data_IF_852501997619
#
_entry.id   IF_852501997619
#
_cell.length_a   1.000
_cell.length_b   1.000
_cell.length_c   1.000
_cell.angle_alpha   90.00
_cell.angle_beta   90.00
_cell.angle_gamma   90.00
#
_symmetry.space_group_name_H-M   'P 1'
#
loop_
_entity.id
_entity.type
_entity.pdbx_description
1 polymer ?
#
# COMPACT_ATOMS: atom_id res chain seq x y z
N UNK A 1 35.36 9.28 3.35
CA UNK A 1 35.43 9.58 4.67
C UNK A 1 34.82 10.82 4.47
N UNK A 2 34.56 11.85 4.89
CA UNK A 2 34.03 13.24 5.21
C UNK A 2 32.53 13.42 3.77
N UNK A 3 31.69 13.81 4.00
CA UNK A 3 31.59 14.55 5.75
C UNK A 3 29.77 15.66 5.61
N UNK A 4 29.14 15.34 6.25
CA UNK A 4 27.70 16.09 6.39
C UNK A 4 27.56 17.20 6.97
N UNK A 5 26.70 17.85 6.85
CA UNK A 5 25.91 19.37 7.44
C UNK A 5 25.09 18.91 8.02
N UNK A 6 24.42 18.83 8.83
CA UNK A 6 24.08 19.82 9.68
C UNK A 6 22.54 19.88 9.80
N UNK A 7 21.65 20.32 10.77
CA UNK A 7 21.95 20.49 12.49
C UNK A 7 20.45 20.30 12.79
N UNK A 8 20.95 20.09 14.19
CA UNK A 8 19.58 20.03 15.64
C UNK A 8 19.22 21.33 15.52
N UNK A 9 17.57 21.20 16.27
CA UNK A 9 17.35 21.80 17.32
C UNK A 9 16.38 21.44 18.14
N UNK A 10 16.38 20.69 18.83
CA UNK A 10 15.35 20.96 20.39
C UNK A 10 15.88 19.94 21.24
N UNK A 11 16.43 19.89 21.97
CA UNK A 11 17.01 18.52 23.57
C UNK A 11 16.80 19.36 24.40
N UNK A 12 15.74 18.97 25.51
CA UNK A 12 15.57 19.32 26.99
C UNK A 12 16.49 18.61 27.89
N UNK A 13 17.67 19.68 28.87
CA UNK A 13 18.55 18.41 29.56
C UNK A 13 17.93 17.99 30.88
N UNK A 14 17.84 16.75 31.18
CA UNK A 14 17.22 16.72 32.60
C UNK A 14 18.85 16.81 33.81
N UNK A 15 18.00 17.45 34.89
CA UNK A 15 18.92 18.46 36.04
C UNK A 15 18.74 17.10 37.19
N UNK A 16 20.23 16.47 37.61
CA UNK A 16 20.18 15.16 38.40
C UNK A 16 20.23 16.05 40.18
N UNK A 17 19.85 16.02 41.35
CA UNK A 17 19.77 15.53 42.35
C UNK A 17 19.20 15.37 43.33
N UNK A 18 19.63 14.32 43.59
CA UNK A 18 18.86 13.51 45.18
C UNK A 18 19.64 14.42 46.21
N UNK A 19 19.10 14.79 47.52
CA UNK A 19 18.41 13.19 48.46
C UNK A 19 17.68 13.44 49.55
N UNK A 20 17.69 12.65 50.64
CA UNK A 20 17.38 10.99 50.80
C UNK A 20 15.77 10.46 51.58
N UNK A 21 16.25 9.11 51.78
CA UNK A 21 15.23 8.35 52.45
C UNK A 21 14.44 8.60 53.72
N UNK A 22 13.56 8.14 54.27
CA UNK A 22 12.86 7.84 55.74
C UNK A 22 11.94 6.85 55.47
N UNK A 23 12.55 5.72 56.29
CA UNK A 23 11.86 4.36 56.64
C UNK A 23 10.10 4.81 56.94
N UNK A 24 9.45 3.62 57.29
CA UNK A 24 8.55 2.71 58.71
C UNK A 24 7.57 1.87 58.25
N UNK A 25 8.01 0.18 58.46
CA UNK A 25 6.89 -0.15 59.29
C UNK A 25 5.75 -0.61 58.84
N UNK A 26 5.35 -2.49 58.94
CA UNK A 26 4.02 -2.63 58.38
C UNK A 26 3.39 -3.36 59.55
N UNK A 27 2.09 -3.30 60.07
CA UNK A 27 0.72 -4.55 59.85
C UNK A 27 -0.59 -4.55 59.17
N UNK A 28 -1.47 -5.79 59.40
CA UNK A 28 -2.26 -5.94 58.73
C UNK A 28 -3.78 -6.16 58.97
N UNK A 29 -5.19 -5.64 58.16
CA UNK A 29 -6.08 -6.08 58.49
C UNK A 29 -6.90 -6.52 56.93
N UNK A 30 -7.84 -7.40 57.53
CA UNK A 30 -8.79 -7.94 56.17
C UNK A 30 -10.03 -8.47 57.19
N UNK A 31 -10.94 -8.58 56.49
CA UNK A 31 -11.79 -8.33 55.55
C UNK A 31 -13.24 -7.50 55.92
N UNK A 32 -14.02 -7.09 54.74
CA UNK A 32 -15.43 -7.03 54.58
C UNK A 32 -16.31 -6.90 53.02
N UNK A 33 -16.66 -7.44 52.90
CA UNK A 33 -17.03 -7.93 50.72
C UNK A 33 -18.12 -6.71 50.71
N UNK A 34 -17.74 -6.34 49.73
CA UNK A 34 -19.10 -5.81 48.89
C UNK A 34 -18.35 -5.27 47.34
N UNK A 35 -18.83 -6.27 46.67
CA UNK A 35 -18.59 -7.15 45.39
C UNK A 35 -18.47 -5.99 44.18
N UNK A 36 -17.25 -4.97 44.21
CA UNK A 36 -17.16 -4.08 43.17
C UNK A 36 -17.00 -4.81 41.46
N UNK A 37 -17.60 -4.05 40.91
CA UNK A 37 -17.40 -4.87 39.13
C UNK A 37 -15.76 -4.83 39.10
N UNK A 38 -15.54 -6.03 38.39
CA UNK A 38 -13.87 -6.24 37.90
C UNK A 38 -12.89 -5.39 37.28
N UNK A 39 -12.01 -5.22 37.40
CA UNK A 39 -10.83 -4.11 37.00
C UNK A 39 -10.60 -4.39 35.78
N UNK A 40 -10.84 -4.58 34.52
CA UNK A 40 -10.67 -4.64 32.80
C UNK A 40 -9.15 -4.11 32.57
N UNK A 41 -8.15 -4.95 31.52
CA UNK A 41 -6.85 -4.80 31.06
C UNK A 41 -6.75 -3.20 30.69
N UNK A 42 -5.71 -2.76 31.43
CA UNK A 42 -5.00 -1.80 30.92
C UNK A 42 -3.91 -2.22 30.16
N UNK A 43 -3.90 -0.97 28.67
CA UNK A 43 -2.97 -1.19 27.60
C UNK A 43 -1.64 -0.20 28.53
N UNK A 44 -0.44 -1.47 28.47
CA UNK A 44 0.73 -0.83 28.93
C UNK A 44 1.51 0.54 28.17
N UNK A 45 0.76 1.07 27.48
CA UNK A 45 1.13 1.98 26.00
C UNK A 45 1.49 3.51 27.28
N UNK A 46 2.50 3.83 27.02
CA UNK A 46 2.61 5.59 27.60
C UNK A 46 1.46 6.45 26.96
N UNK A 47 0.72 7.37 27.82
CA UNK A 47 0.25 8.12 27.29
C UNK A 47 0.06 9.15 25.96
N UNK A 48 -0.55 9.06 25.49
CA UNK A 48 -0.70 9.87 23.97
C UNK A 48 -0.78 11.31 24.53
N UNK A 49 -0.50 12.26 23.80
CA UNK A 49 -0.46 13.77 23.80
C UNK A 49 -2.07 14.80 24.02
N UNK A 50 -2.65 13.96 23.90
CA UNK A 50 -4.32 14.37 23.92
C UNK A 50 -4.99 14.33 25.02
N UNK A 51 -4.61 13.44 26.21
CA UNK A 51 -4.88 13.95 27.69
C UNK A 51 -4.03 14.20 28.63
N UNK A 52 -4.58 15.91 28.68
CA UNK A 52 -3.68 16.31 29.98
C UNK A 52 -3.73 15.62 30.73
N UNK A 53 -4.29 15.15 31.11
CA UNK A 53 -4.24 14.34 32.82
C UNK A 53 -3.32 13.12 32.87
N UNK A 54 -2.70 12.67 31.76
CA UNK A 54 -1.23 11.96 32.11
C UNK A 54 -1.89 10.27 32.35
N UNK A 55 -3.11 10.00 31.89
CA UNK A 55 -3.79 8.77 32.28
C UNK A 55 -3.14 7.39 30.82
N UNK A 56 -3.18 6.61 31.12
CA UNK A 56 -3.13 5.52 30.24
C UNK A 56 -4.72 4.84 29.10
N UNK A 57 -5.07 4.80 28.06
CA UNK A 57 -5.80 5.35 27.21
C UNK A 57 -6.71 3.92 27.55
N UNK A 58 -8.21 3.89 27.69
CA UNK A 58 -9.20 3.03 27.73
C UNK A 58 -9.21 2.26 26.87
N UNK A 59 -9.60 0.73 26.78
CA UNK A 59 -9.86 -0.37 26.47
C UNK A 59 -11.33 0.17 25.53
N UNK A 60 -11.80 -0.24 24.28
CA UNK A 60 -12.63 -0.16 23.64
C UNK A 60 -14.26 -0.46 24.42
N UNK A 61 -15.27 0.10 24.64
CA UNK A 61 -15.97 0.01 25.48
C UNK A 61 -15.73 0.54 26.80
N UNK A 62 -14.71 1.59 27.35
CA UNK A 62 -14.52 2.09 28.61
C UNK A 62 -14.44 3.61 28.36
N UNK A 63 -14.58 4.18 29.37
CA UNK A 63 -13.65 5.62 29.45
C UNK A 63 -14.14 5.60 30.96
N UNK A 64 -12.87 6.84 30.96
CA UNK A 64 -12.21 7.37 32.24
C UNK A 64 -13.34 8.17 33.16
N UNK A 65 -13.55 8.06 34.49
CA UNK A 65 -14.78 8.43 35.55
C UNK A 65 -14.67 10.21 35.22
N UNK A 66 -14.13 10.94 34.30
CA UNK A 66 -14.17 12.77 34.43
C UNK A 66 -15.18 12.41 32.65
N UNK A 67 -15.27 11.53 31.82
CA UNK A 67 -16.11 11.53 30.78
C UNK A 67 -17.28 10.82 30.65
N UNK A 68 -17.60 10.21 31.85
CA UNK A 68 -18.72 9.90 32.53
C UNK A 68 -19.43 10.82 33.51
N UNK A 69 -19.00 12.14 33.85
CA UNK A 69 -19.20 12.83 34.98
C UNK A 69 -19.37 11.86 36.51
N UNK A 70 -18.34 11.32 36.40
CA UNK A 70 -18.46 10.33 37.71
C UNK A 70 -17.54 10.95 38.95
N UNK A 71 -18.03 10.45 40.54
CA UNK A 71 -16.51 10.91 41.36
C UNK A 71 -15.49 10.19 41.44
N UNK A 72 -14.77 11.22 41.27
CA UNK A 72 -12.97 10.31 41.09
C UNK A 72 -12.90 9.26 42.54
N UNK A 73 -12.49 8.21 41.22
CA UNK A 73 -11.61 7.06 42.17
C UNK A 73 -10.43 6.94 42.99
N UNK A 74 -10.30 6.10 43.74
CA UNK A 74 -8.73 5.67 44.37
C UNK A 74 -8.01 5.98 43.45
N UNK A 75 -7.69 5.16 41.85
CA UNK A 75 -7.24 5.12 40.83
C UNK A 75 -7.77 5.96 40.01
N UNK A 76 -7.11 7.32 39.85
CA UNK A 76 -7.42 7.87 39.34
C UNK A 76 -7.20 7.94 37.31
N UNK A 77 -6.86 7.35 36.90
CA UNK A 77 -6.68 6.77 35.99
C UNK A 77 -7.49 5.14 35.66
N UNK A 78 -8.37 5.30 36.48
CA UNK A 78 -9.47 4.08 36.15
C UNK A 78 -10.75 4.62 34.90
N UNK A 79 -10.60 3.21 34.07
CA UNK A 79 -11.43 2.94 33.21
C UNK A 79 -12.89 2.50 33.61
N UNK A 80 -14.06 2.98 33.51
CA UNK A 80 -15.38 2.43 33.31
C UNK A 80 -16.12 1.91 32.34
N UNK A 81 -17.06 0.77 32.47
CA UNK A 81 -17.77 0.38 31.19
C UNK A 81 -18.61 1.90 30.78
N UNK A 82 -18.47 1.92 29.41
CA UNK A 82 -19.67 3.13 28.80
C UNK A 82 -20.86 2.34 28.63
N UNK A 83 -21.83 2.61 29.59
CA UNK A 83 -23.24 2.28 29.56
C UNK A 83 -23.64 2.24 28.48
N UNK A 84 -23.78 1.16 27.05
CA UNK A 84 -23.65 0.70 26.65
C UNK A 84 -23.06 -0.61 26.00
N UNK A 85 -23.59 -1.59 25.62
CA UNK A 85 -23.33 -3.23 25.62
C UNK A 85 -22.48 -3.03 23.93
N UNK A 86 -21.24 -3.37 24.08
CA UNK A 86 -20.25 -3.57 22.60
C UNK A 86 -21.32 -3.52 21.61
N UNK A 87 -21.24 -3.25 20.34
CA UNK A 87 -22.36 -3.57 19.40
C UNK A 87 -21.53 -4.96 18.74
N UNK A 88 -22.00 -6.08 19.19
CA UNK A 88 -21.46 -6.88 18.58
C UNK A 88 -21.12 -6.80 17.21
N UNK A 89 -19.88 -7.27 16.37
CA UNK A 89 -19.60 -6.51 15.24
C UNK A 89 -20.89 -7.21 14.12
N UNK A 90 -21.24 -6.40 13.29
CA UNK A 90 -22.56 -6.43 12.88
C UNK A 90 -22.11 -7.82 11.84
N UNK A 91 -23.03 -8.54 11.93
CA UNK A 91 -22.74 -10.03 10.98
C UNK A 91 -23.85 -8.96 9.76
N UNK A 92 -23.09 -9.50 8.45
CA UNK A 92 -23.11 -8.69 7.32
C UNK A 92 -24.93 -9.07 7.15
N UNK A 93 -25.22 -8.05 6.72
CA UNK A 93 -26.58 -7.78 6.48
C UNK A 93 -26.54 -8.57 5.27
N UNK A 94 -27.39 -9.30 5.22
CA UNK A 94 -27.94 -10.32 3.58
C UNK A 94 -28.34 -9.36 2.88
N UNK A 95 -27.69 -8.44 2.06
CA UNK A 95 -27.70 -7.26 1.36
C UNK A 95 -27.56 -7.92 0.06
N UNK A 96 -28.56 -8.56 -0.58
CA UNK A 96 -28.28 -8.39 -2.18
C UNK A 96 -27.99 -7.11 -2.52
N UNK A 97 -26.46 -6.96 -3.38
CA UNK A 97 -26.04 -5.74 -3.52
C UNK A 97 -27.09 -5.15 -4.10
N UNK A 98 -27.19 -3.67 -3.83
CA UNK A 98 -27.87 -2.61 -4.26
C UNK A 98 -28.02 -2.94 -5.86
N UNK A 99 -28.87 -3.19 -6.61
CA UNK A 99 -28.60 -2.67 -8.15
C UNK A 99 -28.07 -1.81 -8.89
N UNK A 100 -26.57 -2.04 -9.31
CA UNK A 100 -25.64 -0.75 -9.73
C UNK A 100 -26.45 0.15 -10.89
N UNK A 101 -26.59 1.27 -10.52
CA UNK A 101 -26.87 2.23 -11.41
C UNK A 101 -25.97 3.42 -11.95
N UNK A 102 -25.46 2.23 -13.05
CA UNK A 102 -24.16 2.63 -13.85
C UNK A 102 -22.97 1.68 -14.65
N UNK A 103 -23.49 0.99 -15.30
CA UNK A 103 -22.78 0.60 -16.72
C UNK A 103 -21.90 0.13 -16.51
N UNK A 104 -21.33 -1.19 -16.28
CA UNK A 104 -20.51 -2.40 -16.72
C UNK A 104 -20.04 -2.10 -17.89
N UNK A 105 -20.66 -1.51 -19.06
CA UNK A 105 -20.49 -1.83 -20.68
C UNK A 105 -18.90 -0.98 -20.43
N UNK A 106 -18.78 0.34 -19.95
CA UNK A 106 -17.52 1.61 -20.07
C UNK A 106 -16.13 0.71 -19.46
N UNK A 107 -16.26 -0.35 -18.14
CA UNK A 107 -15.29 -0.59 -17.89
C UNK A 107 -14.52 -1.85 -19.00
N UNK A 108 -15.05 -2.62 -20.13
CA UNK A 108 -14.78 -3.02 -21.53
C UNK A 108 -13.31 -3.24 -21.80
N UNK A 109 -12.16 -3.39 -21.44
CA UNK A 109 -10.85 -2.86 -22.54
C UNK A 109 -10.56 -4.67 -23.16
N UNK A 110 -11.54 -5.56 -23.05
CA UNK A 110 -11.29 -6.25 -24.25
C UNK A 110 -11.40 -5.77 -25.91
N UNK A 111 -12.28 -4.81 -26.16
CA UNK A 111 -12.73 -3.94 -27.62
C UNK A 111 -11.77 -2.84 -27.34
N UNK A 112 -11.42 -2.17 -26.52
CA UNK A 112 -10.85 -0.80 -26.32
C UNK A 112 -8.95 -1.06 -26.69
N UNK A 113 -8.76 -2.27 -26.28
CA UNK A 113 -7.24 -2.46 -26.22
C UNK A 113 -6.93 -3.94 -27.46
N UNK A 114 -7.89 -4.29 -28.01
CA UNK A 114 -7.74 -5.44 -29.13
C UNK A 114 -7.22 -5.11 -30.15
N UNK A 115 -6.86 -2.99 -30.19
CA UNK A 115 -6.58 -2.52 -31.36
C UNK A 115 -4.28 -2.60 -31.45
N UNK A 116 -4.30 -3.13 -30.52
CA UNK A 116 -2.69 -3.15 -30.46
C UNK A 116 -2.72 -4.62 -30.55
N UNK A 117 -1.08 -4.33 -31.34
CA UNK A 117 -0.34 -5.73 -31.66
C UNK A 117 1.30 -5.14 -31.51
N UNK A 118 1.71 -6.41 -31.04
CA UNK A 118 3.29 -6.32 -31.41
C UNK A 118 3.81 -6.35 -29.39
N UNK A 119 5.04 -5.60 -29.18
CA UNK A 119 5.14 -5.87 -28.02
C UNK A 119 4.37 -5.07 -27.01
N UNK A 120 3.54 -4.31 -27.48
CA UNK A 120 2.31 -3.43 -26.84
C UNK A 120 1.16 -4.63 -26.30
N UNK A 121 0.85 -5.24 -27.54
CA UNK A 121 0.06 -6.69 -27.22
C UNK A 121 0.48 -7.36 -26.01
N UNK A 122 2.10 -7.84 -26.32
CA UNK A 122 2.65 -8.80 -25.15
C UNK A 122 2.25 -7.79 -24.04
N UNK A 123 2.69 -6.97 -23.19
CA UNK A 123 2.69 -5.96 -22.09
C UNK A 123 1.58 -6.23 -22.11
N UNK A 124 0.33 -5.77 -22.46
CA UNK A 124 -1.13 -5.74 -22.06
C UNK A 124 -1.37 -7.27 -21.67
N UNK A 125 -0.85 -8.12 -22.62
CA UNK A 125 -1.54 -9.63 -22.21
C UNK A 125 -0.84 -10.05 -20.88
N UNK A 126 0.64 -9.82 -20.48
CA UNK A 126 1.01 -10.13 -19.87
C UNK A 126 0.31 -9.48 -18.33
N UNK A 127 -0.11 -8.19 -18.43
CA UNK A 127 -0.52 -7.77 -17.26
C UNK A 127 -1.43 -8.00 -16.95
N UNK A 128 -2.51 -8.58 -17.83
CA UNK A 128 -4.02 -8.97 -18.02
C UNK A 128 -4.40 -10.33 -16.94
N UNK A 129 -5.05 -10.92 -16.07
CA UNK A 129 -5.92 -11.79 -15.84
C UNK A 129 -6.18 -12.74 -16.95
N UNK A 130 -5.35 -13.97 -17.26
CA UNK A 130 -6.24 -14.76 -18.15
C UNK A 130 -6.51 -16.62 -17.77
N UNK A 131 -7.43 -16.95 -17.85
CA UNK A 131 -7.57 -18.51 -17.27
C UNK A 131 -7.15 -18.59 -15.88
N UNK A 132 -5.31 -19.20 -15.78
CA UNK A 132 -5.20 -19.85 -14.52
C UNK A 132 -4.47 -18.73 -14.42
N UNK A 133 -3.93 -17.44 -15.28
CA UNK A 133 -2.83 -16.46 -14.73
C UNK A 133 -3.77 -15.54 -14.28
N UNK A 134 -3.20 -15.13 -12.92
CA UNK A 134 -3.67 -13.90 -12.43
C UNK A 134 -3.08 -12.64 -12.50
N UNK A 135 -1.71 -12.70 -13.96
CA UNK A 135 -1.15 -11.47 -14.12
C UNK A 135 -0.42 -11.02 -13.34
N UNK A 136 -0.20 -9.69 -12.81
CA UNK A 136 1.02 -9.27 -12.15
C UNK A 136 0.75 -9.01 -10.93
N UNK A 137 2.09 -9.38 -9.79
CA UNK A 137 2.21 -8.85 -8.59
C UNK A 137 3.15 -7.98 -8.75
N UNK A 138 3.30 -7.01 -7.86
CA UNK A 138 4.57 -6.18 -7.30
C UNK A 138 5.41 -6.97 -6.52
N UNK A 139 6.50 -7.25 -7.15
CA UNK A 139 7.70 -7.94 -6.51
C UNK A 139 9.18 -7.22 -6.08
N UNK A 140 9.92 -7.40 -4.78
CA UNK A 140 10.56 -6.95 -3.93
C UNK A 140 11.02 -8.38 -3.57
N UNK A 141 12.66 -8.27 -3.05
CA UNK A 141 13.53 -9.38 -2.87
C UNK A 141 13.30 -8.65 -1.22
N UNK A 142 13.40 -7.44 -0.80
CA UNK A 142 13.66 -7.09 0.19
C UNK A 142 12.61 -7.56 1.65
N UNK A 143 12.88 -8.74 1.94
CA UNK A 143 12.17 -9.49 2.93
C UNK A 143 12.93 -9.55 4.44
N UNK A 144 12.40 -9.57 5.50
CA UNK A 144 12.93 -9.63 6.43
C UNK A 144 14.14 -10.72 6.42
N UNK A 145 15.19 -10.68 6.80
CA UNK A 145 15.65 -9.01 7.89
C UNK A 145 16.36 -8.21 6.87
N UNK A 146 16.36 -8.16 5.34
CA UNK A 146 16.33 -7.16 4.47
C UNK A 146 15.59 -6.53 3.33
N UNK A 147 16.40 -5.25 3.12
CA UNK A 147 15.98 -4.31 3.12
C UNK A 147 16.77 -3.67 1.58
N UNK A 148 16.20 -2.64 0.97
CA UNK A 148 16.70 -2.14 -0.16
C UNK A 148 17.93 -1.79 -0.32
N UNK A 149 18.26 -1.51 0.91
CA UNK A 149 19.64 -0.95 1.28
C UNK A 149 21.10 -2.50 1.75
N UNK A 150 19.94 -3.22 2.05
CA UNK A 150 20.70 -4.23 2.55
C UNK A 150 19.94 -5.88 2.07
N UNK A 151 20.55 -5.77 0.69
CA UNK A 151 20.04 -6.83 -0.10
C UNK A 151 19.95 -7.84 0.31
N UNK A 152 19.27 -9.10 0.04
CA UNK A 152 19.51 -11.02 0.44
C UNK A 152 19.73 -11.46 -0.24
N UNK A 153 20.32 -12.41 0.01
CA UNK A 153 21.36 -13.51 -0.72
C UNK A 153 20.90 -13.89 -2.45
N UNK A 154 21.28 -14.41 -3.06
CA UNK A 154 20.52 -14.52 -4.14
C UNK A 154 19.61 -16.04 -3.97
N UNK A 155 20.20 -16.81 -3.06
CA UNK A 155 19.50 -18.22 -2.84
C UNK A 155 18.08 -17.79 -1.80
N UNK A 156 17.95 -16.57 -1.33
CA UNK A 156 16.73 -16.28 -0.61
C UNK A 156 15.84 -15.49 -2.27
N UNK A 157 16.37 -14.86 -2.99
CA UNK A 157 15.93 -14.32 -4.59
C UNK A 157 15.23 -15.62 -4.95
N UNK A 158 16.40 -17.02 -5.29
CA UNK A 158 15.51 -17.67 -6.13
C UNK A 158 14.24 -18.58 -5.10
N UNK A 159 14.23 -19.24 -3.70
CA UNK A 159 13.20 -18.95 -2.75
C UNK A 159 11.87 -18.29 -3.03
N UNK A 160 11.81 -17.18 -2.82
CA UNK A 160 10.97 -16.03 -3.01
C UNK A 160 10.31 -16.31 -4.52
N UNK A 161 10.72 -16.52 -5.24
CA UNK A 161 10.86 -16.71 -6.94
C UNK A 161 9.34 -17.95 -6.82
N UNK A 162 10.19 -19.08 -6.27
CA UNK A 162 10.00 -20.36 -6.34
C UNK A 162 8.65 -20.31 -5.37
N UNK A 163 8.36 -20.09 -4.44
CA UNK A 163 6.85 -19.54 -3.84
C UNK A 163 6.25 -18.96 -4.07
N UNK A 164 6.34 -17.94 -4.72
CA UNK A 164 5.31 -17.06 -6.30
C UNK A 164 5.05 -18.06 -7.11
N UNK A 165 5.99 -19.22 -7.50
CA UNK A 165 5.54 -20.03 -8.98
C UNK A 165 4.52 -21.70 -8.15
N UNK A 166 5.01 -21.33 -7.29
CA UNK A 166 4.41 -22.81 -6.58
C UNK A 166 3.31 -22.46 -5.71
N UNK A 167 3.10 -21.48 -5.16
CA UNK A 167 2.09 -20.86 -4.21
C UNK A 167 1.20 -19.95 -4.84
N UNK A 168 1.24 -19.90 -5.65
CA UNK A 168 0.53 -18.57 -6.77
C UNK A 168 0.67 -18.52 -8.24
N UNK A 169 -0.73 -17.90 -8.76
CA UNK A 169 -0.95 -18.07 -9.96
C UNK A 169 -0.60 -16.90 -11.05
N UNK A 170 0.09 -15.95 -9.88
CA UNK A 170 1.00 -14.62 -10.83
C UNK A 170 1.93 -15.27 -11.94
N UNK A 171 1.75 -14.69 -13.08
CA UNK A 171 3.21 -15.12 -13.75
C UNK A 171 3.88 -13.58 -14.79
N UNK A 172 3.53 -12.64 -14.13
CA UNK A 172 4.14 -11.29 -14.04
C UNK A 172 4.37 -10.91 -12.76
N UNK A 173 5.60 -10.11 -12.86
CA UNK A 173 6.41 -9.34 -11.71
C UNK A 173 6.10 -7.50 -11.90
N UNK A 174 6.07 -7.33 -10.96
CA UNK A 174 6.72 -5.71 -10.97
C UNK A 174 7.46 -5.25 -10.52
N UNK A 175 8.46 -4.83 -10.48
CA UNK A 175 9.35 -4.31 -9.62
C UNK A 175 9.97 -3.11 -9.77
N UNK A 176 9.85 -2.26 -8.76
CA UNK A 176 10.04 -1.17 -8.71
C UNK A 176 11.50 -0.32 -8.74
N UNK A 177 12.55 -1.30 -9.38
CA UNK A 177 14.32 -1.14 -9.99
C UNK A 177 14.15 -2.20 -11.26
N UNK A 178 15.28 -1.82 -12.11
CA UNK A 178 15.40 -2.63 -12.62
C UNK A 178 17.00 -2.62 -12.08
N UNK A 179 17.43 -4.18 -11.98
CA UNK A 179 18.75 -4.80 -11.63
C UNK A 179 19.64 -5.85 -11.65
N UNK A 180 20.95 -5.66 -12.27
CA UNK A 180 21.50 -7.26 -13.05
C UNK A 180 21.06 -8.01 -12.23
N UNK A 181 21.24 -8.12 -11.07
CA UNK A 181 21.01 -9.55 -10.02
C UNK A 181 19.54 -10.17 -10.30
N UNK A 182 18.55 -9.72 -9.85
CA UNK A 182 17.12 -10.64 -9.56
C UNK A 182 16.74 -10.40 -11.10
N UNK A 183 17.32 -9.97 -12.43
CA UNK A 183 16.71 -10.20 -13.71
C UNK A 183 16.85 -11.38 -14.42
N UNK A 184 18.18 -12.21 -14.16
CA UNK A 184 18.75 -13.15 -14.24
C UNK A 184 17.66 -14.59 -13.81
N UNK A 185 17.37 -14.28 -12.73
CA UNK A 185 16.96 -15.22 -11.60
C UNK A 185 14.81 -15.08 -12.46
N UNK A 186 14.55 -14.35 -12.31
CA UNK A 186 13.22 -13.79 -13.06
C UNK A 186 13.20 -14.60 -14.19
N UNK A 187 14.19 -14.39 -15.13
CA UNK A 187 13.93 -15.28 -16.67
C UNK A 187 14.41 -16.53 -17.20
N UNK A 188 15.05 -17.06 -15.35
CA UNK A 188 15.01 -18.50 -14.89
C UNK A 188 14.28 -19.40 -14.59
N UNK A 189 13.44 -18.79 -14.01
CA UNK A 189 11.92 -19.18 -12.82
C UNK A 189 11.07 -18.69 -14.50
N UNK A 190 11.11 -18.21 -15.30
CA UNK A 190 10.33 -17.89 -16.48
C UNK A 190 9.51 -16.68 -16.23
N UNK A 191 9.43 -15.82 -15.46
CA UNK A 191 8.38 -14.87 -15.36
C UNK A 191 8.70 -13.95 -15.98
N UNK A 192 7.51 -12.88 -16.50
CA UNK A 192 7.65 -11.67 -17.27
C UNK A 192 7.81 -10.80 -15.90
N UNK A 193 7.91 -9.56 -16.76
CA UNK A 193 8.41 -8.49 -15.70
C UNK A 193 7.89 -7.09 -16.43
N UNK A 194 7.24 -6.03 -15.48
CA UNK A 194 7.50 -4.49 -16.19
C UNK A 194 7.86 -4.02 -14.88
N UNK A 195 9.29 -3.09 -15.43
CA UNK A 195 10.44 -2.66 -14.65
C UNK A 195 10.14 -1.29 -14.57
N UNK A 196 10.34 -0.82 -13.56
CA UNK A 196 10.43 0.78 -12.55
C UNK A 196 11.92 1.02 -13.03
N UNK A 197 12.09 2.24 -13.78
CA UNK A 197 13.53 3.12 -13.68
C UNK A 197 13.05 4.11 -12.22
N UNK A 198 13.94 3.66 -11.09
CA UNK A 198 13.68 4.63 -10.08
C UNK A 198 14.30 5.66 -10.38
N UNK A 199 13.55 7.42 -10.91
CA UNK A 199 14.01 8.28 -10.92
C UNK A 199 13.87 8.96 -9.89
N UNK A 200 14.73 9.80 -9.99
CA UNK A 200 14.69 11.33 -8.78
C UNK A 200 14.80 12.64 -9.12
N UNK A 201 13.52 13.24 -8.80
CA UNK A 201 13.46 14.49 -9.30
C UNK A 201 14.43 15.34 -8.97
N UNK A 202 14.94 16.38 -9.68
CA UNK A 202 15.92 17.29 -9.80
C UNK A 202 17.56 16.31 -9.59
N UNK A 203 17.58 14.79 -9.64
CA UNK A 203 19.42 14.37 -9.71
C UNK A 203 19.12 13.99 -10.87
N UNK A 204 20.32 13.89 -11.43
CA UNK A 204 21.19 13.13 -12.40
C UNK A 204 20.93 11.81 -12.53
N UNK A 205 19.76 11.42 -13.51
CA UNK A 205 18.95 10.06 -13.75
C UNK A 205 20.12 9.18 -14.60
N UNK A 206 20.91 9.36 -15.24
CA UNK A 206 21.49 9.13 -16.61
C UNK A 206 22.13 7.80 -16.25
N UNK A 207 22.80 7.74 -14.80
CA UNK A 207 22.60 5.88 -14.57
C UNK A 207 21.57 4.76 -14.52
N UNK A 208 20.70 5.03 -13.42
CA UNK A 208 19.47 4.25 -14.02
C UNK A 208 18.91 4.15 -15.36
N UNK A 209 18.59 5.47 -15.83
CA UNK A 209 18.35 5.25 -17.29
C UNK A 209 19.20 4.27 -18.05
N UNK A 210 20.39 4.79 -18.38
CA UNK A 210 21.07 3.44 -18.58
C UNK A 210 21.03 2.38 -18.42
N UNK A 211 21.34 1.87 -17.19
CA UNK A 211 21.52 0.60 -16.75
C UNK A 211 19.46 -0.08 -17.15
N UNK A 212 18.77 0.81 -16.94
CA UNK A 212 17.37 0.18 -17.37
C UNK A 212 17.52 -0.38 -19.16
N UNK A 213 18.12 0.65 -20.01
CA UNK A 213 17.91 0.57 -21.35
C UNK A 213 19.48 -0.63 -21.36
N UNK A 214 20.31 -1.14 -20.66
CA UNK A 214 20.94 -1.97 -20.95
C UNK A 214 20.13 -3.42 -20.60
N UNK A 215 19.67 -3.63 -19.72
CA UNK A 215 19.21 -5.19 -19.27
C UNK A 215 17.60 -4.66 -19.84
N UNK A 216 16.97 -4.23 -20.25
CA UNK A 216 15.79 -4.11 -21.27
C UNK A 216 16.60 -4.72 -22.69
N UNK A 217 17.33 -4.22 -23.20
CA UNK A 217 18.04 -4.92 -24.53
C UNK A 217 19.11 -6.43 -23.89
N UNK A 218 19.66 -6.83 -22.86
CA UNK A 218 19.96 -8.12 -22.34
C UNK A 218 18.83 -9.16 -22.30
N UNK A 219 17.67 -8.65 -21.62
CA UNK A 219 16.50 -9.70 -21.49
C UNK A 219 15.06 -9.11 -21.93
N UNK A 220 14.95 -8.88 -23.11
CA UNK A 220 14.13 -8.44 -24.05
C UNK A 220 12.46 -9.42 -23.95
N UNK A 221 12.84 -10.55 -23.65
CA UNK A 221 11.79 -11.69 -23.59
C UNK A 221 11.38 -12.05 -22.23
N UNK A 222 11.96 -11.05 -21.01
CA UNK A 222 11.70 -11.29 -19.87
C UNK A 222 10.75 -9.99 -19.35
N UNK A 223 11.54 -8.61 -19.92
CA UNK A 223 10.96 -7.34 -19.43
C UNK A 223 10.00 -7.28 -20.89
N UNK A 224 8.46 -6.99 -20.62
CA UNK A 224 7.69 -6.93 -21.02
C UNK A 224 7.45 -4.96 -21.23
N UNK A 225 7.48 -4.28 -20.07
CA UNK A 225 7.41 -3.26 -20.35
C UNK A 225 8.10 -2.15 -19.58
N UNK A 226 8.35 -0.98 -19.51
CA UNK A 226 9.46 -0.13 -19.08
C UNK A 226 7.91 1.22 -18.42
N UNK A 227 8.52 1.45 -17.20
CA UNK A 227 7.68 2.45 -16.26
C UNK A 227 9.04 3.75 -15.89
N UNK A 228 8.83 4.68 -16.60
CA UNK A 228 9.54 6.04 -16.03
C UNK A 228 9.31 6.56 -15.29
N UNK A 229 9.68 6.33 -13.92
CA UNK A 229 9.10 6.67 -12.19
C UNK A 229 7.62 5.62 -11.82
N UNK A 230 7.77 6.20 -10.33
CA UNK A 230 6.51 5.95 -10.03
C UNK A 230 6.07 7.18 -8.70
N UNK A 231 5.31 7.47 -9.13
CA UNK A 231 4.45 8.40 -7.82
C UNK A 231 5.32 9.89 -7.43
N UNK A 232 6.34 10.00 -8.82
CA UNK A 232 7.02 11.57 -9.09
C UNK A 232 6.55 12.62 -8.35
N UNK A 233 4.95 12.71 -9.29
CA UNK A 233 3.76 13.53 -8.46
C UNK A 233 3.34 13.89 -7.59
N UNK A 234 2.70 12.19 -6.94
CA UNK A 234 2.13 12.95 -5.55
C UNK A 234 3.54 12.86 -4.60
N UNK A 235 4.93 12.80 -4.74
CA UNK A 235 6.52 12.79 -4.03
C UNK A 235 6.41 14.63 -4.42
N UNK A 236 6.92 15.04 -5.36
CA UNK A 236 7.28 16.00 -5.62
C UNK A 236 6.15 17.34 -5.91
N UNK A 237 5.04 16.75 -5.89
CA UNK A 237 3.96 17.32 -6.60
C UNK A 237 4.06 17.94 -8.20
N UNK A 238 2.72 18.02 -8.81
CA UNK A 238 2.58 18.65 -10.54
C UNK A 238 3.35 19.67 -10.83
N UNK A 239 4.87 19.46 -10.95
CA UNK A 239 5.58 20.55 -10.90
C UNK A 239 6.40 20.19 -12.77
N UNK A 240 6.69 21.39 -13.10
CA UNK A 240 7.57 21.21 -14.97
C UNK A 240 8.98 20.04 -14.60
N UNK A 241 9.27 20.37 -13.20
CA UNK A 241 10.32 19.43 -12.50
C UNK A 241 10.57 18.50 -13.03
N UNK A 242 9.03 17.71 -12.89
CA UNK A 242 8.58 16.24 -12.67
C UNK A 242 8.11 15.93 -13.88
N UNK A 243 7.57 16.69 -14.74
CA UNK A 243 7.73 16.67 -16.06
C UNK A 243 8.47 16.45 -16.67
N UNK A 244 9.57 17.42 -16.89
CA UNK A 244 10.78 17.29 -17.40
C UNK A 244 11.97 16.07 -17.11
N UNK A 245 11.90 15.26 -15.86
CA UNK A 245 12.43 14.26 -15.37
C UNK A 245 11.75 13.21 -16.10
N UNK A 246 10.70 13.13 -16.13
CA UNK A 246 9.58 11.72 -16.78
C UNK A 246 9.59 11.62 -18.48
N UNK A 247 9.74 12.87 -19.11
CA UNK A 247 9.94 13.25 -20.45
C UNK A 247 11.40 12.64 -20.83
N UNK A 248 12.69 13.00 -20.05
CA UNK A 248 13.91 12.53 -20.49
C UNK A 248 14.07 11.46 -20.22
N UNK A 249 13.74 10.60 -19.38
CA UNK A 249 13.53 9.50 -18.99
C UNK A 249 12.43 8.60 -20.22
N UNK A 250 11.57 9.11 -20.92
CA UNK A 250 10.63 7.98 -21.51
C UNK A 250 11.24 8.47 -22.89
N UNK A 251 12.16 9.94 -23.26
CA UNK A 251 12.70 10.31 -24.38
C UNK A 251 14.00 9.10 -24.78
N UNK A 252 14.88 8.85 -23.88
CA UNK A 252 15.78 8.12 -23.87
C UNK A 252 16.23 6.29 -23.79
N UNK A 253 14.69 6.11 -22.42
CA UNK A 253 14.73 4.78 -22.84
C UNK A 253 13.73 4.26 -24.37
N UNK A 254 12.19 5.41 -24.71
CA UNK A 254 12.40 4.63 -25.96
C UNK A 254 12.61 5.31 -27.25
N UNK A 255 13.87 5.70 -27.23
CA UNK A 255 14.64 5.77 -28.42
C UNK A 255 15.62 4.09 -28.49
N UNK A 256 15.88 3.59 -27.39
CA UNK A 256 16.93 2.64 -27.20
C UNK A 256 16.22 0.87 -27.45
N UNK A 257 15.12 0.74 -26.85
CA UNK A 257 14.11 -0.22 -26.45
C UNK A 257 13.28 -0.30 -27.06
N UNK A 258 13.03 -1.60 -27.02
CA UNK A 258 11.28 -2.28 -27.88
C UNK A 258 10.27 -2.39 -26.99
N UNK A 259 10.41 -2.21 -25.45
CA UNK A 259 9.68 -2.65 -24.73
C UNK A 259 8.41 -1.40 -24.65
N UNK A 260 7.00 -0.93 -24.36
CA UNK A 260 6.28 0.10 -24.17
C UNK A 260 7.11 1.03 -23.13
N UNK A 261 6.80 2.19 -22.97
CA UNK A 261 7.44 2.86 -22.10
C UNK A 261 6.38 3.72 -21.83
N UNK A 262 5.77 3.44 -20.45
CA UNK A 262 4.73 4.33 -19.56
C UNK A 262 5.79 5.12 -18.41
N UNK A 263 4.72 5.73 -17.36
CA UNK A 263 4.68 6.15 -16.24
C UNK A 263 3.79 5.99 -15.17
N UNK A 264 3.79 6.21 -14.34
CA UNK A 264 2.77 5.59 -13.04
C UNK A 264 2.83 6.59 -11.94
N UNK A 265 1.76 6.40 -11.45
CA UNK A 265 1.79 7.76 -10.20
C UNK A 265 -0.13 7.92 -9.85
N UNK A 266 -0.35 8.46 -8.71
CA UNK A 266 -1.36 7.78 -7.97
C UNK A 266 -2.66 8.63 -8.68
N UNK A 267 -4.57 8.20 -8.55
CA UNK A 267 -5.11 8.60 -9.40
C UNK A 267 -5.27 10.28 -9.35
N UNK A 268 -4.96 10.73 -8.01
CA UNK A 268 -4.89 12.33 -7.31
C UNK A 268 -3.96 13.09 -8.74
N UNK A 269 -2.69 12.15 -8.73
CA UNK A 269 -1.87 12.97 -9.90
C UNK A 269 -2.37 13.29 -11.16
N UNK A 270 -3.23 12.49 -11.79
CA UNK A 270 -3.37 11.92 -13.02
C UNK A 270 -4.92 12.78 -13.13
N UNK A 271 -5.58 13.00 -12.05
CA UNK A 271 -7.03 13.75 -11.75
C UNK A 271 -6.72 14.58 -10.76
N UNK A 272 -6.36 15.78 -10.63
CA UNK A 272 -6.65 16.47 -9.46
C UNK A 272 -7.54 17.36 -9.70
N UNK A 273 -8.31 19.01 -9.07
CA UNK A 273 -9.03 19.34 -9.28
C UNK A 273 -8.14 21.17 -9.08
N UNK A 274 -6.98 20.77 -8.24
CA UNK A 274 -6.21 21.86 -8.19
C UNK A 274 -4.92 22.19 -9.15
N UNK A 275 -5.38 21.03 -10.86
CA UNK A 275 -4.91 21.41 -11.96
C UNK A 275 -6.02 21.24 -13.08
N UNK A 276 -6.92 22.17 -12.92
CA UNK A 276 -7.80 23.02 -14.21
C UNK A 276 -9.00 21.76 -14.06
N UNK A 277 -8.92 20.33 -13.54
CA UNK A 277 -9.78 19.59 -13.53
C UNK A 277 -9.08 18.58 -14.39
N UNK A 278 -8.29 17.68 -14.10
CA UNK A 278 -7.59 16.64 -14.35
C UNK A 278 -6.95 16.83 -15.69
N UNK A 279 -6.40 18.09 -16.08
CA UNK A 279 -5.74 18.12 -17.53
C UNK A 279 -5.17 19.50 -17.65
N UNK A 280 -3.85 19.78 -16.98
CA UNK A 280 -2.52 20.79 -17.44
C UNK A 280 -1.33 20.00 -17.35
N UNK A 281 -0.80 19.47 -16.52
CA UNK A 281 0.37 19.75 -16.53
C UNK A 281 1.19 17.97 -16.82
N UNK A 282 -0.06 17.09 -16.62
CA UNK A 282 0.17 15.92 -16.88
C UNK A 282 -0.38 15.65 -18.94
N UNK A 283 -0.78 16.40 -19.24
CA UNK A 283 -1.13 16.19 -20.35
C UNK A 283 0.33 16.07 -21.54
N UNK A 284 1.48 16.92 -20.79
CA UNK A 284 2.84 17.04 -21.74
C UNK A 284 3.87 15.53 -21.08
N UNK A 285 2.96 14.88 -20.08
CA UNK A 285 3.70 13.36 -19.85
C UNK A 285 3.32 12.61 -20.46
N UNK A 286 1.14 12.73 -20.25
CA UNK A 286 0.96 11.66 -20.96
C UNK A 286 0.81 11.33 -23.09
N UNK A 287 1.06 12.57 -23.33
CA UNK A 287 1.25 12.53 -24.72
C UNK A 287 3.22 11.89 -25.26
N UNK A 288 3.70 11.60 -24.39
CA UNK A 288 4.94 10.71 -24.69
C UNK A 288 5.03 9.66 -24.20
N UNK A 289 3.56 9.09 -23.58
CA UNK A 289 3.79 7.79 -22.97
C UNK A 289 3.25 6.61 -23.98
N UNK A 290 3.58 5.43 -24.01
CA UNK A 290 3.08 4.37 -25.00
C UNK A 290 1.85 4.01 -24.09
N UNK A 291 1.74 4.12 -22.74
CA UNK A 291 0.31 3.79 -21.52
C UNK A 291 1.01 4.07 -20.65
N UNK A 292 -0.45 4.42 -19.71
CA UNK A 292 -0.82 5.51 -18.53
C UNK A 292 -0.54 4.77 -17.27
N UNK A 293 0.42 4.09 -16.00
CA UNK A 293 0.25 4.05 -15.36
C UNK A 293 -0.46 4.72 -13.82
N UNK A 294 -1.22 3.99 -13.32
CA UNK A 294 -2.22 4.58 -12.25
C UNK A 294 -2.40 3.50 -10.88
N UNK A 295 -1.98 4.51 -9.56
CA UNK A 295 -1.95 3.68 -8.37
C UNK A 295 -3.45 4.02 -7.95
N UNK A 296 -4.15 2.85 -7.44
CA UNK A 296 -5.42 3.24 -6.17
C UNK A 296 -5.56 2.30 -5.88
N UNK A 297 -5.54 2.80 -4.30
CA UNK A 297 -5.76 2.70 -3.04
C UNK A 297 -6.80 2.83 -2.32
N UNK A 298 -7.91 2.61 -2.68
CA UNK A 298 -9.27 2.82 -1.58
C UNK A 298 -8.95 2.43 -0.25
N UNK A 299 -8.08 1.66 0.54
CA UNK A 299 -7.55 1.97 1.41
C UNK A 299 -6.89 3.19 2.11
N UNK A 300 -5.90 3.63 1.23
CA UNK A 300 -5.59 5.53 1.37
C UNK A 300 -7.01 6.69 1.58
N UNK A 301 -7.60 6.20 0.39
CA UNK A 301 -8.70 7.00 0.65
C UNK A 301 -9.27 7.21 1.56
N UNK A 302 -9.98 6.07 2.44
CA UNK A 302 -10.24 6.07 4.09
C UNK A 302 -9.38 6.60 4.82
N UNK A 303 -7.91 7.07 4.45
CA UNK A 303 -7.12 8.10 5.84
C UNK A 303 -7.16 9.44 5.28
N UNK A 304 -7.15 9.85 3.53
CA UNK A 304 -6.90 10.67 3.39
C UNK A 304 -7.96 11.33 2.19
N UNK A 305 -8.93 10.91 1.94
CA UNK A 305 -9.97 11.47 1.01
C UNK A 305 -11.43 11.93 2.00
N UNK A 306 -11.49 13.04 1.48
CA UNK A 306 -13.22 14.04 2.08
C UNK A 306 -13.74 13.50 1.11
N UNK A 307 -14.15 13.04 -0.04
CA UNK A 307 -15.25 12.64 -1.00
C UNK A 307 -15.70 11.18 -0.78
N UNK A 308 -14.35 9.86 -0.93
CA UNK A 308 -14.70 8.62 -0.49
C UNK A 308 -14.15 8.38 1.17
N UNK A 309 -14.54 8.64 1.94
CA UNK A 309 -14.20 8.52 3.46
C UNK A 309 -14.23 7.19 3.83
N UNK A 310 -14.76 6.20 3.42
CA UNK A 310 -15.50 4.76 4.35
C UNK A 310 -15.59 4.47 2.61
N UNK A 311 -14.93 3.36 2.06
CA UNK A 311 -14.13 2.41 1.16
C UNK A 311 -14.39 0.94 2.28
N UNK A 312 -15.44 0.05 2.54
CA UNK A 312 -15.18 -1.16 3.14
C UNK A 312 -14.32 -1.96 1.81
N UNK A 313 -13.46 -3.07 2.72
CA UNK A 313 -13.04 -4.39 1.50
C UNK A 313 -13.57 -5.17 0.74
N UNK A 314 -15.20 -4.90 0.84
CA UNK A 314 -16.06 -5.60 -0.20
C UNK A 314 -16.36 -4.47 -1.22
N UNK A 315 -16.13 -3.43 -1.09
CA UNK A 315 -16.46 -2.12 -1.90
C UNK A 315 -15.29 -1.86 -2.93
N UNK A 316 -13.82 -2.16 -2.55
CA UNK A 316 -12.81 -1.66 -2.52
C UNK A 316 -12.83 -2.02 -3.95
N UNK A 317 -12.57 -3.45 -4.85
CA UNK A 317 -12.48 -3.56 -5.93
C UNK A 317 -13.54 -2.91 -6.88
N UNK A 318 -14.73 -2.45 -6.25
CA UNK A 318 -15.50 -2.08 -7.50
C UNK A 318 -15.11 -0.46 -7.52
N UNK A 319 -14.66 0.25 -6.42
CA UNK A 319 -14.29 1.32 -6.17
C UNK A 319 -13.03 2.00 -7.18
N UNK A 320 -11.89 0.57 -6.72
CA UNK A 320 -11.15 1.00 -7.88
C UNK A 320 -11.14 0.88 -9.74
N UNK A 321 -12.08 0.25 -9.50
CA UNK A 321 -12.57 -0.03 -11.39
C UNK A 321 -13.25 1.69 -11.72
N UNK A 322 -14.34 2.30 -10.97
CA UNK A 322 -14.93 3.45 -10.60
C UNK A 322 -13.79 4.37 -11.25
N UNK A 323 -12.71 4.43 -10.15
CA UNK A 323 -11.42 5.65 -10.95
C UNK A 323 -10.80 5.32 -11.53
N UNK A 324 -10.64 3.64 -12.16
CA UNK A 324 -9.80 3.42 -13.39
C UNK A 324 -10.81 4.10 -14.84
N UNK A 325 -11.96 3.74 -14.86
CA UNK A 325 -12.45 4.26 -15.75
C UNK A 325 -12.36 5.45 -15.79
N UNK A 326 -13.00 6.35 -14.79
CA UNK A 326 -12.41 8.18 -15.26
C UNK A 326 -11.10 8.52 -15.79
N UNK A 327 -10.36 7.28 -15.75
CA UNK A 327 -9.12 7.99 -16.00
C UNK A 327 -8.99 7.22 -17.66
N UNK A 328 -10.10 5.93 -17.81
CA UNK A 328 -9.60 5.66 -19.36
C UNK A 328 -10.51 6.80 -19.93
N UNK A 329 -11.84 6.84 -19.90
CA UNK A 329 -12.79 7.96 -20.44
C UNK A 329 -11.72 9.39 -20.88
N UNK A 330 -11.31 9.34 -19.40
CA UNK A 330 -10.18 10.82 -19.83
C UNK A 330 -9.23 10.34 -20.86
N UNK A 331 -8.17 9.40 -21.22
CA UNK A 331 -7.27 8.79 -22.04
C UNK A 331 -7.78 8.06 -23.06
N UNK A 332 -8.93 8.35 -23.65
CA UNK A 332 -9.32 7.63 -24.94
C UNK A 332 -8.42 6.77 -25.75
N UNK A 333 -7.45 7.36 -25.69
CA UNK A 333 -6.62 7.17 -27.14
C UNK A 333 -4.97 6.10 -26.53
N UNK A 334 -5.12 5.84 -25.20
CA UNK A 334 -3.91 5.27 -25.13
C UNK A 334 -4.44 4.38 -23.60
N UNK A 335 -3.54 3.23 -23.47
CA UNK A 335 -4.03 2.34 -22.64
C UNK A 335 -3.81 3.23 -21.33
N UNK A 336 -4.62 2.72 -20.35
CA UNK A 336 -4.23 3.30 -18.97
C UNK A 336 -4.45 1.96 -18.02
N UNK A 337 -3.27 1.31 -17.31
CA UNK A 337 -3.35 0.31 -16.60
C UNK A 337 -3.31 0.24 -15.30
N UNK A 338 -4.30 -0.25 -14.10
CA UNK A 338 -4.07 -0.05 -13.20
C UNK A 338 -2.95 -0.32 -12.25
N UNK A 339 -1.57 0.29 -11.77
CA UNK A 339 -0.10 -0.12 -11.98
C UNK A 339 0.40 -0.68 -10.27
N UNK A 340 -1.10 -0.06 -9.48
CA UNK A 340 -0.91 -0.59 -7.99
C UNK A 340 -2.42 -0.36 -7.41
N UNK A 341 -2.59 -1.91 -6.73
CA UNK A 341 -4.08 -1.98 -6.05
C UNK A 341 -3.82 -2.86 -5.19
N UNK A 342 -4.45 -2.87 -4.08
CA UNK A 342 -4.38 -3.70 -2.93
C UNK A 342 -5.52 -3.52 -1.34
N UNK A 343 -5.04 -4.64 -0.76
CA UNK A 343 -5.95 -3.70 0.63
C UNK A 343 -5.01 -4.94 1.24
N UNK A 344 -4.07 -3.96 2.53
CA UNK A 344 -3.64 -4.36 3.74
C UNK A 344 -4.23 -5.75 4.26
N UNK A 345 -2.87 -6.91 4.82
CA UNK A 345 -3.96 -7.88 5.94
C UNK A 345 -3.31 -7.15 7.26
N UNK A 346 -2.77 -8.33 7.97
CA UNK A 346 -2.52 -8.51 9.30
C UNK A 346 -1.84 -9.34 9.28
N UNK A 347 -0.98 -9.37 10.16
CA UNK A 347 -0.43 -10.88 10.94
C UNK A 347 -1.47 -11.81 11.39
N UNK A 348 -1.02 -13.05 10.93
CA UNK A 348 -1.85 -14.22 11.34
C UNK A 348 -2.86 -14.67 12.34
N UNK A 349 -4.13 -14.45 12.25
CA UNK A 349 -5.14 -14.57 13.30
C UNK A 349 -5.88 -12.96 13.71
N UNK A 350 -4.98 -11.82 13.12
CA UNK A 350 -4.94 -11.05 13.75
C UNK A 350 -5.95 -10.18 12.99
N UNK A 351 -6.45 -8.65 13.47
CA UNK A 351 -7.00 -8.00 12.84
C UNK A 351 -6.53 -6.52 13.35
N UNK A 352 -6.57 -5.35 12.33
CA UNK A 352 -6.09 -4.32 12.65
C UNK A 352 -7.09 -3.56 12.06
N UNK A 353 -7.38 -2.26 13.14
CA UNK A 353 -8.05 -1.24 11.72
C UNK A 353 -7.08 0.03 11.93
N UNK A 354 -7.27 -0.01 10.92
CA UNK A 354 -6.41 1.41 10.02
C UNK A 354 -6.51 2.33 11.17
N UNK A 355 -6.08 3.35 10.82
CA UNK A 355 -6.15 4.96 10.46
C UNK A 355 -7.95 5.38 10.33
N UNK A 356 -8.19 6.37 11.42
CA UNK A 356 -9.56 7.31 11.20
C UNK A 356 -9.34 8.05 9.99
N UNK A 357 -10.28 8.14 8.90
CA UNK A 357 -9.97 9.41 7.88
C UNK A 357 -10.27 10.76 9.03
N UNK A 358 -9.09 11.38 8.59
CA UNK A 358 -8.89 12.82 8.55
C UNK A 358 -9.74 13.64 8.87
N UNK A 359 -10.37 13.73 7.69
CA UNK A 359 -11.40 14.55 7.14
C UNK A 359 -12.80 14.23 8.20
N UNK A 360 -12.83 13.56 7.98
CA UNK A 360 -14.48 12.66 8.12
C UNK A 360 -14.81 11.96 9.92
N UNK A 361 -13.39 11.56 10.40
CA UNK A 361 -13.49 10.29 11.56
C UNK A 361 -13.86 9.24 11.51
N UNK A 362 -14.17 8.93 10.30
CA UNK A 362 -15.23 7.39 9.83
C UNK A 362 -13.20 6.33 10.03
N UNK A 363 -13.80 5.33 10.46
CA UNK A 363 -13.09 4.00 10.89
C UNK A 363 -13.46 3.12 10.11
N UNK A 364 -13.09 3.42 8.88
CA UNK A 364 -13.75 1.61 7.88
C UNK A 364 -12.40 0.66 7.06
N UNK A 365 -11.14 1.36 8.07
CA UNK A 365 -9.89 0.21 7.27
C UNK A 365 -9.71 -0.78 8.31
N UNK A 366 -10.65 -1.77 7.96
CA UNK A 366 -10.54 -3.40 8.67
C UNK A 366 -9.53 -4.28 7.98
N UNK A 367 -8.33 -4.26 8.59
CA UNK A 367 -7.23 -4.92 7.96
C UNK A 367 -6.90 -6.12 8.50
N UNK A 368 -7.47 -7.44 7.40
CA UNK A 368 -7.08 -8.77 7.99
C UNK A 368 -6.50 -9.52 6.51
N UNK A 369 -6.20 -11.16 6.91
CA UNK A 369 -5.91 -11.54 5.81
C UNK A 369 -7.32 -12.20 5.11
N UNK A 370 -8.53 -12.36 5.45
CA UNK A 370 -9.63 -12.63 4.91
C UNK A 370 -10.34 -11.63 4.33
N UNK A 371 -9.82 -10.20 4.30
CA UNK A 371 -10.27 -9.39 3.76
C UNK A 371 -9.72 -8.87 2.45
N UNK A 372 -7.96 -9.02 2.85
CA UNK A 372 -7.22 -9.22 1.81
C UNK A 372 -7.42 -9.71 0.95
N UNK A 373 -7.22 -10.97 1.29
CA UNK A 373 -7.79 -12.04 -0.18
C UNK A 373 -9.07 -11.84 -0.74
N UNK A 374 -10.20 -11.60 -0.22
CA UNK A 374 -11.41 -11.13 -0.67
C UNK A 374 -11.35 -10.04 -2.08
N UNK A 375 -10.40 -9.24 -1.64
CA UNK A 375 -10.33 -8.12 -1.89
C UNK A 375 -9.42 -7.87 -3.09
N UNK A 376 -8.72 -8.79 -3.06
CA UNK A 376 -7.72 -9.83 -4.02
C UNK A 376 -8.48 -10.74 -4.90
N UNK A 377 -9.57 -11.41 -4.85
CA UNK A 377 -10.20 -12.20 -5.56
C UNK A 377 -11.49 -11.64 -6.47
N UNK A 378 -11.71 -10.67 -5.90
CA UNK A 378 -12.70 -9.33 -6.35
C UNK A 378 -12.13 -8.69 -7.64
N UNK A 379 -10.90 -8.47 -7.14
CA UNK A 379 -10.16 -7.50 -8.07
C UNK A 379 -9.70 -8.44 -9.60
N UNK A 380 -9.11 -9.49 -9.24
CA UNK A 380 -8.51 -10.60 -10.42
C UNK A 380 -9.90 -10.77 -11.23
N UNK A 381 -11.12 -11.20 -10.40
CA UNK A 381 -12.22 -11.70 -11.15
C UNK A 381 -12.96 -10.34 -12.24
N UNK A 382 -12.73 -9.23 -11.87
CA UNK A 382 -13.06 -7.79 -12.37
C UNK A 382 -12.46 -7.69 -13.36
N UNK A 383 -11.00 -8.12 -13.42
CA UNK A 383 -9.86 -7.52 -13.90
C UNK A 383 -10.10 -8.79 -15.41
N UNK A 384 -10.29 -9.56 -14.78
CA UNK A 384 -10.60 -10.77 -15.97
C UNK A 384 -11.79 -11.03 -16.71
N UNK A 385 -12.75 -10.62 -15.77
CA UNK A 385 -14.38 -10.35 -16.83
C UNK A 385 -14.09 -8.97 -17.81
N UNK A 386 -13.37 -8.19 -18.00
CA UNK A 386 -13.21 -6.85 -18.04
C UNK A 386 -12.21 -6.76 -18.93
N UNK A 387 -11.09 -7.74 -19.20
CA UNK A 387 -10.03 -7.60 -19.59
C UNK A 387 -9.19 -6.52 -19.37
N UNK A 388 -8.92 -6.50 -18.13
CA UNK A 388 -8.19 -5.20 -17.86
C UNK A 388 -6.88 -5.39 -16.98
N UNK A 389 -5.88 -4.94 -17.69
CA UNK A 389 -4.18 -5.38 -17.25
C UNK A 389 -4.35 -4.63 -16.17
N UNK A 390 -3.70 -5.06 -15.00
CA UNK A 390 -3.52 -4.33 -13.66
C UNK A 390 -2.41 -5.17 -12.68
N UNK A 391 -1.52 -4.89 -11.50
CA UNK A 391 -0.60 -5.17 -11.25
C UNK A 391 -1.41 -5.07 -9.34
N UNK A 392 -1.44 -6.22 -8.86
CA UNK A 392 -1.79 -6.16 -7.65
C UNK A 392 -0.37 -6.07 -6.49
N UNK A 393 -0.49 -4.95 -5.71
CA UNK A 393 0.58 -4.54 -4.53
C UNK A 393 -0.25 -5.03 -3.18
N UNK A 394 0.78 -5.99 -2.70
CA UNK A 394 2.33 -6.91 -3.53
C UNK A 394 2.46 -8.32 -2.92
N UNK A 395 3.36 -8.88 -3.54
CA UNK A 395 3.75 -10.90 -3.48
C UNK A 395 3.91 -10.12 -2.14
N UNK A 396 4.63 -10.02 -1.33
CA UNK A 396 5.45 -10.12 0.29
C UNK A 396 5.32 -9.18 1.03
N UNK A 397 5.16 -9.33 2.15
CA UNK A 397 5.45 -8.26 3.73
C UNK A 397 6.67 -8.07 3.21
N UNK A 398 6.79 -6.77 3.53
CA UNK A 398 8.28 -5.70 3.68
C UNK A 398 8.13 -4.93 5.21
N UNK A 399 8.96 -5.85 5.80
CA UNK A 399 8.89 -5.20 7.37
C UNK A 399 10.06 -4.03 7.01
N UNK A 400 11.02 -3.58 6.52
CA UNK A 400 11.53 -2.71 6.17
C UNK A 400 10.70 -1.70 6.33
N UNK A 401 9.53 -1.50 5.34
CA UNK A 401 8.47 -0.21 5.63
C UNK A 401 8.09 -0.04 6.59
N UNK A 402 8.58 -1.07 7.65
CA UNK A 402 7.89 -0.30 8.98
C UNK A 402 8.76 0.44 10.17
N UNK A 403 9.49 1.40 9.29
CA UNK A 403 10.81 1.93 10.58
C UNK A 403 10.40 3.29 10.29
N UNK A 404 9.85 4.05 11.32
CA UNK A 404 9.41 5.64 11.33
C UNK A 404 8.23 5.92 11.98
N UNK A 405 7.72 4.93 12.81
CA UNK A 405 6.30 5.39 13.25
C UNK A 405 5.35 5.83 12.15
N UNK A 406 3.82 5.48 12.94
CA UNK A 406 2.49 5.34 12.28
C UNK A 406 2.12 4.68 11.50
N UNK A 407 2.94 4.19 10.61
CA UNK A 407 3.17 2.99 9.46
C UNK A 407 3.36 1.71 9.59
N UNK A 408 3.07 1.27 10.74
CA UNK A 408 3.00 -0.54 11.08
C UNK A 408 2.11 -1.11 9.72
N UNK A 409 0.76 -0.41 8.84
CA UNK A 409 0.15 -1.27 7.94
C UNK A 409 1.19 -1.25 7.00
N UNK A 410 1.70 -0.37 6.59
CA UNK A 410 2.88 -0.61 5.09
C UNK A 410 3.66 -2.10 5.04
N UNK A 411 4.37 -2.59 6.16
CA UNK A 411 4.41 -3.95 6.07
C UNK A 411 3.61 -4.76 5.99
N UNK A 412 2.04 -5.07 5.74
CA UNK A 412 1.08 -5.93 5.76
C UNK A 412 0.26 -5.81 4.30
N UNK A 413 0.98 -5.03 2.89
CA UNK A 413 0.71 -5.11 1.65
C UNK A 413 1.16 -6.51 1.23
N UNK A 414 1.69 -7.29 1.38
CA UNK A 414 2.27 -8.53 0.92
C UNK A 414 1.19 -10.12 0.99
N UNK A 415 0.52 -10.56 -0.47
CA UNK A 415 -0.38 -11.97 0.13
C UNK A 415 0.46 -12.79 0.47
N UNK A 416 2.11 -13.00 0.73
CA UNK A 416 2.75 -14.27 1.23
C UNK A 416 3.69 -13.33 2.40
N UNK A 417 3.84 -14.13 3.23
CA UNK A 417 4.46 -13.60 4.43
C UNK A 417 5.90 -13.46 4.05
N UNK A 418 6.54 -12.09 5.03
CA UNK A 418 7.61 -11.75 5.13
C UNK A 418 8.70 -12.03 5.78
N UNK A 419 8.25 -12.69 6.65
CA UNK A 419 9.12 -13.99 7.21
C UNK A 419 9.48 -15.27 6.92
N UNK A 420 10.58 -16.31 7.42
CA UNK A 420 10.16 -17.43 7.27
C UNK A 420 9.06 -18.28 7.67
N UNK A 421 8.65 -18.97 6.83
CA UNK A 421 9.21 -20.06 5.48
C UNK A 421 8.44 -18.84 4.11
N UNK A 422 7.79 -17.92 4.28
CA UNK A 422 7.79 -17.05 3.39
C UNK A 422 6.50 -17.69 2.71
N UNK A 423 5.71 -18.13 2.96
CA UNK A 423 4.66 -18.86 2.55
C UNK A 423 2.88 -17.78 1.65
N UNK A 424 2.68 -18.09 0.70
CA UNK A 424 1.28 -17.09 0.10
C UNK A 424 -0.03 -17.90 0.96
N UNK A 425 -0.69 -16.97 1.50
CA UNK A 425 -1.17 -17.06 2.69
C UNK A 425 -2.71 -16.18 2.17
N UNK A 426 -2.91 -15.61 1.05
CA UNK A 426 -4.00 -15.19 0.85
C UNK A 426 -3.86 -14.89 -0.78
N UNK A 427 -3.14 -15.75 -1.70
CA UNK A 427 -3.59 -15.64 -3.12
C UNK A 427 -4.49 -16.28 -3.57
N UNK A 428 -5.43 -15.96 -4.15
CA UNK A 428 -6.72 -16.81 -5.21
C UNK A 428 -5.90 -18.14 -6.00
N UNK A 429 -6.27 -19.09 -4.96
CA UNK A 429 -5.85 -20.00 -6.01
C UNK A 429 -6.54 -20.89 -7.06
#
# INVERSE_FOLDING_TARGET
MASAPGGDRCACVASSGSPPAQTTTRAPSTPTTTKAPASAPTTTAAPSTDDLRGCWTCSPGYSHWWKLNMAEPADRCSCFPTSGSPPSAPSPPSVASPPVSGGGAGWNAGGRYGKYTGQMRRFLNAMTPSGDDTGSVSFSAAVAPYSPWNPPPMDLIKRLLGNIRQQTKFKTLTMYYIDQWTIPVIAEYKFQMMGVVSLVVGQDNTGVINAAIQMANQFPDTIVGIACGNELGQQSGLTWSVVHTITDCVNRVKAAVKQPVGSMDTYSSWCSQDDGGCRTRWSAVSDSLDWIGVNIYPYWNNVFSGDKPCNYYYEAAQRTMESHNVLMDLYSNIPVIVTEWGWPGAPDGQTIMGHANYVTGQQCSVCNNANQKKMVQDMIELNRKYQLPSNCFSAFREEWKGTGGVMSIETQWGICSGTPPYNCMNSPN
#
